data_IF_873833367979
#
_entry.id   IF_873833367979
#
_cell.length_a   1.000
_cell.length_b   1.000
_cell.length_c   1.000
_cell.angle_alpha   90.00
_cell.angle_beta   90.00
_cell.angle_gamma   90.00
#
_symmetry.space_group_name_H-M   'P 1'
#
loop_
_entity.id
_entity.type
_entity.pdbx_description
1 polymer ?
#
# COMPACT_ATOMS: atom_id res chain seq x y z
N UNK A 1 8.11 23.64 15.11
CA UNK A 1 8.45 23.71 16.52
C UNK A 1 9.46 22.84 16.53
N UNK A 2 10.80 23.20 17.32
CA UNK A 2 11.78 21.65 17.30
C UNK A 2 11.01 20.81 18.22
N UNK A 3 11.00 19.45 18.12
CA UNK A 3 10.69 18.19 19.28
C UNK A 3 11.76 18.82 20.63
N UNK A 4 11.23 18.51 21.54
CA UNK A 4 11.64 18.63 22.64
C UNK A 4 12.41 17.49 23.20
N UNK A 5 13.60 17.25 23.33
CA UNK A 5 14.48 16.88 23.40
C UNK A 5 13.84 16.01 25.19
N UNK A 6 13.30 15.12 25.18
CA UNK A 6 12.72 14.26 26.14
C UNK A 6 14.08 13.96 27.47
N UNK A 7 14.27 14.55 28.52
CA UNK A 7 15.51 14.61 29.48
C UNK A 7 14.93 13.32 30.27
N UNK A 8 15.81 12.55 29.90
CA UNK A 8 16.29 11.06 30.61
C UNK A 8 16.57 11.57 31.88
N UNK A 9 15.45 10.60 32.30
CA UNK A 9 16.10 10.38 33.98
C UNK A 9 17.35 10.17 34.69
N UNK A 10 17.56 11.28 34.83
CA UNK A 10 19.26 10.93 36.07
C UNK A 10 18.88 9.69 37.38
N UNK A 11 20.12 9.27 36.58
CA UNK A 11 20.50 7.63 37.99
C UNK A 11 21.45 8.21 38.78
N UNK A 12 20.73 7.64 40.11
CA UNK A 12 21.45 7.52 41.05
C UNK A 12 23.53 7.41 41.58
N UNK A 13 23.81 8.50 41.75
CA UNK A 13 25.01 7.30 41.94
C UNK A 13 25.67 6.68 41.89
N UNK A 14 25.21 5.53 43.10
CA UNK A 14 25.37 4.39 42.85
C UNK A 14 24.68 3.76 42.24
N UNK A 15 23.72 3.77 41.66
CA UNK A 15 23.09 2.99 39.97
C UNK A 15 23.65 3.32 39.01
N UNK A 16 24.12 4.80 38.61
CA UNK A 16 24.98 4.91 38.07
C UNK A 16 26.25 4.21 37.74
N UNK A 17 27.32 4.24 39.19
CA UNK A 17 28.37 3.19 38.97
C UNK A 17 28.24 1.86 38.66
N UNK A 18 26.87 0.97 39.22
CA UNK A 18 26.21 -0.28 38.57
C UNK A 18 25.92 -0.42 36.76
N UNK A 19 25.40 0.71 36.56
CA UNK A 19 24.81 0.98 35.42
C UNK A 19 26.19 0.90 34.10
N UNK A 20 27.20 1.80 34.54
CA UNK A 20 28.35 1.50 33.55
C UNK A 20 29.14 0.65 33.43
N UNK A 21 29.28 -0.09 34.90
CA UNK A 21 30.28 -1.33 34.65
C UNK A 21 29.53 -2.61 34.63
N UNK A 22 28.03 -3.05 34.69
CA UNK A 22 27.44 -4.12 33.54
C UNK A 22 27.45 -3.30 32.19
N UNK A 23 27.50 -2.13 31.62
CA UNK A 23 27.44 -1.73 30.04
C UNK A 23 29.07 -2.46 30.16
N UNK A 24 29.81 -1.90 31.01
CA UNK A 24 31.42 -2.18 30.20
C UNK A 24 31.74 -3.59 30.40
N UNK A 25 31.01 -4.46 31.03
CA UNK A 25 31.03 -5.94 30.96
C UNK A 25 29.99 -6.64 30.19
N UNK A 26 28.53 -5.79 29.66
CA UNK A 26 28.15 -6.78 28.46
C UNK A 26 28.29 -5.90 27.15
N UNK A 27 28.92 -5.07 26.99
CA UNK A 27 29.60 -4.39 25.55
C UNK A 27 30.41 -5.37 25.23
N UNK A 28 30.79 -6.91 25.24
CA UNK A 28 31.96 -7.62 24.70
C UNK A 28 32.93 -7.54 24.78
N UNK A 29 33.48 -7.54 26.12
CA UNK A 29 34.84 -8.32 26.88
C UNK A 29 36.15 -7.35 26.68
N UNK A 30 36.15 -6.77 25.88
CA UNK A 30 37.51 -6.20 25.39
C UNK A 30 37.29 -4.67 24.89
N UNK A 31 36.12 -4.19 24.25
CA UNK A 31 36.06 -2.98 23.55
C UNK A 31 36.16 -1.68 24.80
N UNK A 32 37.69 -0.76 24.48
CA UNK A 32 37.67 0.24 25.04
C UNK A 32 36.71 1.48 24.63
N UNK A 33 36.24 2.04 26.14
CA UNK A 33 35.54 3.05 25.89
C UNK A 33 36.10 4.14 26.29
N UNK A 34 36.02 5.59 25.93
CA UNK A 34 36.19 6.64 27.10
C UNK A 34 34.81 7.17 27.70
N UNK A 35 35.04 8.25 28.62
CA UNK A 35 34.05 8.95 29.19
C UNK A 35 32.85 9.53 28.28
N UNK A 36 33.49 10.03 27.64
CA UNK A 36 32.70 10.41 26.59
C UNK A 36 32.08 9.38 25.74
N UNK A 37 32.13 8.50 25.34
CA UNK A 37 31.54 7.28 24.51
C UNK A 37 30.80 6.76 25.71
N UNK A 38 30.93 6.27 27.48
CA UNK A 38 29.74 5.90 27.84
C UNK A 38 28.77 7.01 28.14
N UNK A 39 28.78 8.19 28.23
CA UNK A 39 27.76 9.14 28.41
C UNK A 39 26.93 9.42 27.36
N UNK A 40 27.33 9.31 25.82
CA UNK A 40 27.11 9.12 24.64
C UNK A 40 25.89 7.70 24.57
N UNK A 41 26.49 6.77 24.56
CA UNK A 41 26.12 5.39 24.56
C UNK A 41 24.69 4.60 25.44
N UNK A 42 24.93 5.50 26.62
CA UNK A 42 24.29 5.76 27.82
C UNK A 42 22.77 6.37 27.57
N UNK A 43 23.02 7.22 26.75
CA UNK A 43 21.71 8.13 25.97
C UNK A 43 21.81 9.43 26.98
N UNK A 44 22.83 9.69 27.54
CA UNK A 44 23.01 10.82 28.82
C UNK A 44 22.46 10.27 29.78
N UNK A 45 21.75 9.12 30.57
CA UNK A 45 21.83 8.74 31.47
C UNK A 45 22.54 9.10 32.70
N UNK A 46 24.00 9.21 32.46
CA UNK A 46 25.16 9.51 32.96
C UNK A 46 25.72 10.70 32.35
N UNK A 47 25.70 11.23 32.95
CA UNK A 47 26.75 13.21 32.31
C UNK A 47 28.54 12.71 32.37
N UNK A 48 28.75 13.36 31.40
CA UNK A 48 30.65 13.01 30.90
C UNK A 48 31.05 12.85 32.07
N UNK A 49 30.66 14.26 32.85
CA UNK A 49 31.63 14.76 34.26
C UNK A 49 31.38 13.85 35.21
N UNK A 50 30.37 12.65 35.40
CA UNK A 50 29.63 11.95 36.38
C UNK A 50 30.55 10.86 36.09
N UNK A 51 30.37 10.46 34.63
CA UNK A 51 30.80 9.34 33.84
C UNK A 51 32.41 9.52 34.42
N UNK A 52 33.10 10.32 34.09
CA UNK A 52 34.79 10.37 34.01
C UNK A 52 35.12 10.13 35.59
N UNK A 53 34.31 11.08 36.57
CA UNK A 53 34.50 10.28 37.83
C UNK A 53 34.53 8.96 38.39
N UNK A 54 33.09 8.56 37.66
CA UNK A 54 32.88 7.84 38.40
C UNK A 54 34.14 6.14 37.66
N UNK A 55 34.15 6.55 36.31
CA UNK A 55 35.51 5.66 35.65
C UNK A 55 36.86 5.71 36.27
N UNK A 56 37.15 7.01 36.90
CA UNK A 56 38.12 6.95 37.38
C UNK A 56 38.14 5.70 39.04
N UNK A 57 37.20 6.45 40.06
CA UNK A 57 37.12 6.06 40.52
C UNK A 57 36.84 4.34 41.18
N UNK A 58 36.54 3.27 40.13
CA UNK A 58 36.01 2.03 39.29
C UNK A 58 37.83 1.43 39.00
N UNK A 59 38.32 2.52 38.31
CA UNK A 59 39.72 2.26 38.40
C UNK A 59 40.97 2.24 39.08
N UNK A 60 40.90 3.24 40.22
CA UNK A 60 41.07 3.09 41.71
C UNK A 60 41.19 1.57 42.28
N UNK A 61 39.42 1.35 42.46
CA UNK A 61 39.31 0.14 43.14
C UNK A 61 39.65 -1.24 41.93
N UNK A 62 40.45 -1.24 41.06
CA UNK A 62 40.63 -2.15 40.25
C UNK A 62 40.06 -3.31 39.69
N UNK A 63 38.20 -2.65 39.73
CA UNK A 63 37.63 -3.02 38.77
C UNK A 63 37.57 -3.37 37.75
N UNK A 64 38.23 -2.22 37.02
CA UNK A 64 38.46 -1.74 35.32
C UNK A 64 39.92 -1.37 34.92
N UNK A 65 40.60 -1.29 34.12
CA UNK A 65 41.78 -1.02 33.75
C UNK A 65 41.45 0.30 32.86
N UNK A 66 42.56 1.46 33.08
CA UNK A 66 42.26 2.70 32.52
C UNK A 66 43.73 3.13 31.59
N UNK A 67 43.69 2.89 30.08
CA UNK A 67 44.62 3.19 29.60
C UNK A 67 44.83 4.95 28.82
N UNK A 68 46.02 5.28 28.52
CA UNK A 68 45.87 6.99 27.97
C UNK A 68 45.88 6.25 26.49
N UNK A 69 45.09 7.21 25.66
CA UNK A 69 45.05 7.13 24.60
C UNK A 69 45.04 8.38 24.02
N UNK A 70 46.44 9.20 23.35
CA UNK A 70 46.24 10.10 23.18
C UNK A 70 45.89 11.51 24.64
N UNK A 71 44.96 12.28 24.37
CA UNK A 71 44.59 13.62 25.07
C UNK A 71 43.38 12.95 26.16
N UNK A 72 42.90 11.56 26.12
CA UNK A 72 42.09 10.47 26.48
C UNK A 72 42.18 9.33 27.30
N UNK A 73 41.66 9.12 28.14
CA UNK A 73 41.64 7.69 28.68
C UNK A 73 40.13 7.28 28.54
N UNK A 74 40.94 5.53 27.96
CA UNK A 74 40.04 4.60 27.96
C UNK A 74 40.37 3.48 28.82
N UNK A 75 39.09 2.69 28.82
CA UNK A 75 38.43 2.05 29.92
C UNK A 75 37.90 0.91 29.21
N UNK A 76 38.36 -0.08 29.77
CA UNK A 76 37.92 -1.47 29.64
C UNK A 76 37.83 -2.27 30.63
N UNK A 77 36.98 -3.29 30.81
CA UNK A 77 36.97 -4.43 31.99
C UNK A 77 38.49 -4.79 32.16
N UNK A 78 38.54 -5.93 33.19
CA UNK A 78 40.00 -6.55 33.27
C UNK A 78 39.49 -7.95 32.69
N UNK A 79 40.64 -8.63 32.15
CA UNK A 79 40.65 -9.53 31.44
C UNK A 79 41.65 -10.50 32.36
N UNK A 80 40.78 -11.96 32.96
CA UNK A 80 41.25 -12.81 33.57
C UNK A 80 42.35 -13.73 32.90
N UNK A 81 43.54 -14.07 32.89
CA UNK A 81 44.31 -14.78 32.11
C UNK A 81 44.03 -17.00 32.77
N UNK A 82 42.84 -16.45 33.94
CA UNK A 82 42.42 -17.55 34.37
C UNK A 82 40.92 -18.30 33.72
N UNK A 83 40.30 -17.05 33.08
CA UNK A 83 39.29 -17.78 32.13
C UNK A 83 39.78 -17.60 30.85
N UNK A 84 40.84 -18.42 30.80
CA UNK A 84 41.34 -18.77 29.51
C UNK A 84 40.68 -20.12 28.87
N UNK A 85 39.80 -20.21 27.88
CA UNK A 85 39.35 -21.35 27.08
C UNK A 85 40.54 -22.41 26.20
N UNK A 86 40.42 -23.82 26.91
CA UNK A 86 41.56 -24.81 25.86
C UNK A 86 41.55 -24.56 24.70
N UNK A 87 42.61 -24.88 24.34
CA UNK A 87 42.72 -24.97 22.74
C UNK A 87 41.35 -25.81 22.22
N UNK A 88 41.42 -27.08 22.69
CA UNK A 88 40.38 -27.99 22.41
C UNK A 88 38.72 -27.51 22.55
N UNK A 89 38.21 -26.65 23.54
CA UNK A 89 36.97 -25.85 23.92
C UNK A 89 37.19 -25.14 23.14
N UNK A 90 38.36 -24.22 22.07
CA UNK A 90 38.26 -23.42 21.18
C UNK A 90 37.66 -23.76 20.19
N UNK A 91 38.46 -25.09 19.56
CA UNK A 91 38.03 -25.69 18.56
C UNK A 91 37.09 -26.61 18.54
N UNK A 92 36.01 -27.31 19.49
CA UNK A 92 34.54 -27.63 19.51
C UNK A 92 33.51 -26.24 19.68
N UNK A 93 33.93 -25.40 20.24
CA UNK A 93 33.22 -23.73 19.83
C UNK A 93 33.27 -23.61 18.26
N UNK A 94 34.26 -23.65 17.56
CA UNK A 94 34.63 -23.19 15.82
C UNK A 94 33.55 -24.11 15.28
N UNK A 95 33.55 -26.08 15.43
CA UNK A 95 32.84 -26.77 15.17
C UNK A 95 31.33 -26.78 15.39
N UNK A 96 31.01 -26.05 16.63
CA UNK A 96 29.54 -25.47 16.82
C UNK A 96 29.31 -24.30 15.97
N UNK A 97 30.02 -23.41 15.88
CA UNK A 97 29.80 -22.13 15.26
C UNK A 97 29.34 -22.20 13.71
N UNK A 98 30.15 -23.12 13.27
CA UNK A 98 30.15 -23.98 11.93
C UNK A 98 28.85 -24.71 11.70
N UNK A 99 28.50 -25.55 12.69
CA UNK A 99 27.74 -26.47 12.31
C UNK A 99 26.34 -25.40 12.29
N UNK A 100 25.92 -24.56 13.46
CA UNK A 100 24.78 -23.79 13.52
C UNK A 100 24.76 -22.89 12.20
N UNK A 101 25.85 -21.95 11.61
CA UNK A 101 25.81 -21.30 10.59
C UNK A 101 25.11 -22.21 9.53
N UNK A 102 25.25 -23.22 9.10
CA UNK A 102 25.05 -24.17 8.06
C UNK A 102 23.17 -24.35 8.20
N UNK A 103 22.74 -24.66 9.60
CA UNK A 103 21.14 -25.25 9.71
C UNK A 103 20.64 -23.90 9.75
N UNK A 104 21.14 -22.82 9.89
CA UNK A 104 21.08 -21.41 9.78
C UNK A 104 20.53 -21.12 8.89
N UNK A 105 21.36 -21.48 7.44
CA UNK A 105 21.28 -21.03 5.98
C UNK A 105 20.59 -22.09 5.61
N UNK A 106 20.57 -23.72 5.96
CA UNK A 106 19.80 -24.15 5.32
C UNK A 106 18.34 -24.25 5.81
N UNK A 107 17.59 -23.72 7.45
CA UNK A 107 16.42 -23.52 7.63
C UNK A 107 16.17 -21.90 6.88
N UNK A 108 16.32 -21.31 7.09
CA UNK A 108 15.94 -20.14 6.00
C UNK A 108 15.61 -20.61 4.53
N UNK A 109 16.58 -21.42 3.70
CA UNK A 109 16.39 -21.60 2.54
C UNK A 109 15.36 -22.36 2.13
N UNK A 110 14.60 -23.56 3.30
CA UNK A 110 13.53 -23.96 3.81
C UNK A 110 12.64 -22.85 3.96
N UNK A 111 12.65 -21.24 5.04
CA UNK A 111 11.35 -20.91 4.77
C UNK A 111 11.21 -20.09 4.01
N UNK A 112 12.16 -19.95 2.88
CA UNK A 112 11.74 -19.64 2.39
C UNK A 112 11.07 -19.86 1.07
N UNK A 113 11.12 -21.37 0.80
CA UNK A 113 10.54 -22.42 -0.33
C UNK A 113 8.71 -22.04 0.42
N UNK A 114 9.01 -22.54 1.61
CA UNK A 114 7.31 -22.68 2.20
C UNK A 114 7.07 -21.22 2.28
N UNK A 115 7.24 -20.35 2.32
CA UNK A 115 6.52 -19.38 1.83
C UNK A 115 6.05 -19.33 1.07
N UNK A 116 6.69 -19.12 -0.24
CA UNK A 116 6.93 -19.25 -1.76
C UNK A 116 5.86 -20.32 -2.03
N UNK A 117 5.86 -21.55 -1.42
CA UNK A 117 4.38 -22.40 -1.61
C UNK A 117 3.10 -21.84 -1.11
N UNK A 118 2.91 -21.55 -0.24
CA UNK A 118 1.84 -21.10 0.55
C UNK A 118 1.68 -19.94 0.42
N UNK A 119 2.55 -18.56 -0.69
CA UNK A 119 1.89 -17.45 -1.28
C UNK A 119 1.14 -18.32 -2.69
N UNK A 120 1.83 -19.13 -3.31
CA UNK A 120 1.55 -19.83 -4.01
C UNK A 120 -0.55 -20.51 -4.52
N UNK A 121 -0.24 -21.45 -3.42
CA UNK A 121 -1.56 -21.65 -2.68
C UNK A 121 -2.29 -20.71 -2.35
N UNK A 122 -2.55 -19.69 -2.18
CA UNK A 122 -3.67 -18.95 -1.11
C UNK A 122 -3.46 -17.49 -2.41
N UNK A 123 -2.87 -17.96 -3.73
CA UNK A 123 -3.32 -16.86 -4.48
C UNK A 123 -4.45 -17.53 -5.11
N UNK A 124 -4.62 -19.38 -5.00
CA UNK A 124 -5.77 -19.43 -5.78
C UNK A 124 -7.12 -19.27 -4.47
N UNK A 125 -8.39 -19.35 -5.31
CA UNK A 125 -9.72 -19.84 -4.52
C UNK A 125 -9.63 -20.92 -3.92
N UNK A 126 -9.94 -20.87 -2.23
CA UNK A 126 -10.05 -22.68 -1.78
C UNK A 126 -11.18 -23.09 -2.62
N UNK A 127 -10.78 -24.74 -2.04
CA UNK A 127 -11.61 -25.98 -3.15
C UNK A 127 -13.32 -25.49 -2.76
N UNK A 128 -13.48 -25.26 -1.61
CA UNK A 128 -14.90 -24.65 -1.20
C UNK A 128 -15.23 -23.24 -1.50
N UNK A 129 -14.77 -22.30 -1.88
CA UNK A 129 -15.16 -21.07 -2.18
C UNK A 129 -15.49 -21.23 -3.97
N UNK A 130 -14.27 -21.86 -4.39
CA UNK A 130 -14.35 -22.47 -5.71
C UNK A 130 -15.98 -23.77 -5.91
N UNK A 131 -16.46 -24.11 -5.57
CA UNK A 131 -17.80 -25.09 -5.69
C UNK A 131 -18.93 -24.01 -5.11
N UNK A 132 -18.86 -22.82 -4.04
CA UNK A 132 -19.99 -22.15 -4.20
C UNK A 132 -19.78 -21.01 -4.64
N UNK A 133 -18.80 -20.88 -5.64
CA UNK A 133 -18.93 -19.69 -6.95
C UNK A 133 -19.17 -20.47 -7.91
N UNK A 134 -18.81 -21.95 -8.57
CA UNK A 134 -19.94 -22.68 -9.40
C UNK A 134 -21.27 -22.82 -9.07
N UNK A 135 -21.66 -22.79 -7.99
CA UNK A 135 -22.80 -22.66 -7.33
C UNK A 135 -23.57 -21.88 -8.17
N UNK A 136 -22.93 -20.23 -7.86
CA UNK A 136 -24.14 -19.42 -8.31
C UNK A 136 -23.68 -18.88 -8.84
N UNK A 137 -22.67 -18.82 -9.75
CA UNK A 137 -22.62 -18.62 -11.60
C UNK A 137 -23.64 -19.65 -12.50
N UNK A 138 -23.66 -21.01 -11.76
CA UNK A 138 -24.81 -21.86 -12.27
C UNK A 138 -26.10 -21.33 -12.19
N UNK A 139 -26.40 -20.73 -10.87
CA UNK A 139 -27.66 -20.52 -10.53
C UNK A 139 -27.94 -19.26 -11.61
N UNK A 140 -26.76 -18.03 -11.42
CA UNK A 140 -26.92 -17.22 -12.37
C UNK A 140 -27.40 -17.11 -13.74
N UNK A 141 -26.69 -18.36 -14.86
CA UNK A 141 -26.60 -19.17 -16.26
C UNK A 141 -28.39 -19.45 -16.32
N UNK A 142 -28.77 -20.37 -15.12
CA UNK A 142 -30.07 -20.76 -15.53
C UNK A 142 -30.92 -19.46 -15.01
N UNK A 143 -30.80 -18.34 -14.42
CA UNK A 143 -31.80 -17.08 -14.32
C UNK A 143 -31.96 -16.61 -15.62
N UNK A 144 -30.81 -16.24 -16.30
CA UNK A 144 -30.23 -15.35 -17.93
C UNK A 144 -30.54 -16.14 -18.80
N UNK A 145 -30.20 -17.71 -18.90
CA UNK A 145 -31.29 -18.44 -20.02
C UNK A 145 -32.55 -18.42 -19.69
N UNK A 146 -33.27 -18.47 -18.61
CA UNK A 146 -35.30 -18.49 -18.62
C UNK A 146 -35.63 -16.72 -18.74
N UNK A 147 -34.52 -15.86 -18.63
CA UNK A 147 -35.59 -14.30 -19.27
C UNK A 147 -35.14 -14.54 -20.37
N UNK A 148 -34.22 -14.65 -21.54
CA UNK A 148 -33.52 -14.97 -22.60
C UNK A 148 -34.82 -15.76 -22.77
N UNK A 149 -35.08 -17.00 -22.25
CA UNK A 149 -36.24 -17.39 -23.10
C UNK A 149 -37.84 -17.12 -23.07
N UNK A 150 -37.87 -16.13 -22.05
CA UNK A 150 -38.87 -15.54 -22.06
C UNK A 150 -39.34 -14.08 -22.67
N UNK A 151 -38.06 -13.61 -23.07
CA UNK A 151 -37.68 -12.76 -24.11
C UNK A 151 -38.05 -13.37 -25.70
N UNK A 152 -37.62 -14.54 -25.69
CA UNK A 152 -37.59 -15.16 -27.18
C UNK A 152 -39.53 -15.36 -27.29
N UNK A 153 -39.66 -15.68 -26.66
CA UNK A 153 -41.15 -16.28 -26.63
C UNK A 153 -42.43 -15.06 -26.22
N UNK A 154 -42.18 -14.45 -25.94
CA UNK A 154 -42.73 -12.67 -25.55
C UNK A 154 -42.67 -12.61 -27.32
N UNK A 155 -43.87 -12.12 -27.66
CA UNK A 155 -44.44 -11.23 -28.57
C UNK A 155 -43.40 -10.04 -29.22
N UNK A 156 -42.62 -9.76 -28.55
CA UNK A 156 -41.97 -8.91 -29.21
C UNK A 156 -41.03 -8.91 -30.25
N UNK A 157 -40.99 -8.31 -31.32
CA UNK A 157 -40.22 -8.43 -32.49
C UNK A 157 -39.00 -8.15 -32.30
N UNK A 158 -38.06 -9.41 -32.48
CA UNK A 158 -36.47 -9.07 -32.56
C UNK A 158 -35.84 -8.11 -33.16
N UNK A 159 -35.69 -6.64 -32.68
CA UNK A 159 -35.02 -5.67 -33.69
C UNK A 159 -33.76 -5.75 -33.73
N UNK A 160 -32.72 -5.83 -34.60
CA UNK A 160 -31.30 -5.85 -34.14
C UNK A 160 -30.85 -4.20 -34.28
N UNK A 161 -29.65 -4.29 -33.77
CA UNK A 161 -29.03 -3.07 -33.90
C UNK A 161 -29.18 -2.38 -35.34
N UNK A 162 -28.88 -3.20 -36.11
CA UNK A 162 -28.45 -2.79 -37.66
C UNK A 162 -29.96 -2.23 -38.51
N UNK A 163 -31.12 -3.39 -37.77
CA UNK A 163 -32.18 -2.81 -38.59
C UNK A 163 -32.84 -0.78 -37.67
N UNK A 164 -32.58 -1.18 -36.43
CA UNK A 164 -32.89 0.02 -35.49
C UNK A 164 -31.98 1.20 -36.21
N UNK A 165 -30.81 1.55 -36.61
CA UNK A 165 -29.79 1.87 -36.97
C UNK A 165 -30.46 2.28 -38.30
N UNK A 166 -31.02 1.41 -39.16
CA UNK A 166 -31.66 1.58 -40.72
C UNK A 166 -32.52 2.57 -40.44
N UNK A 167 -33.84 2.39 -39.47
CA UNK A 167 -34.94 2.77 -39.30
C UNK A 167 -34.64 4.31 -39.24
N UNK A 168 -33.62 4.50 -38.09
CA UNK A 168 -33.42 5.73 -37.40
C UNK A 168 -32.67 6.77 -38.43
N UNK A 169 -31.55 6.34 -39.27
CA UNK A 169 -31.85 7.17 -40.88
C UNK A 169 -33.23 7.24 -41.29
N UNK A 170 -33.97 6.57 -41.72
CA UNK A 170 -34.82 6.87 -42.57
C UNK A 170 -35.86 7.98 -41.79
N UNK A 171 -36.00 7.76 -40.82
CA UNK A 171 -36.56 8.54 -40.43
C UNK A 171 -35.93 10.00 -40.19
N UNK A 172 -34.71 9.97 -39.51
CA UNK A 172 -34.28 11.62 -40.23
C UNK A 172 -34.22 12.07 -41.17
N UNK A 173 -33.99 11.21 -42.33
CA UNK A 173 -33.90 11.77 -43.87
C UNK A 173 -35.28 12.17 -44.09
N UNK A 174 -36.60 11.26 -43.66
CA UNK A 174 -37.88 12.09 -43.91
C UNK A 174 -38.71 12.94 -43.44
N UNK A 175 -38.43 13.12 -41.92
CA UNK A 175 -38.35 14.43 -41.53
C UNK A 175 -37.49 15.42 -41.48
N UNK A 176 -36.49 15.12 -42.11
CA UNK A 176 -35.71 16.62 -42.87
C UNK A 176 -36.40 16.83 -44.22
N UNK A 177 -36.98 16.08 -44.78
CA UNK A 177 -37.65 16.57 -46.42
C UNK A 177 -39.18 16.88 -45.47
N UNK A 178 -39.92 16.25 -44.70
CA UNK A 178 -40.88 17.41 -44.38
C UNK A 178 -40.65 18.32 -44.13
N UNK A 179 -39.78 18.79 -43.01
CA UNK A 179 -39.26 20.17 -42.80
C UNK A 179 -39.02 20.84 -43.54
N UNK A 180 -38.18 20.36 -44.77
CA UNK A 180 -38.24 21.44 -46.21
C UNK A 180 -39.17 21.75 -46.96
N UNK A 181 -40.10 21.16 -47.13
CA UNK A 181 -41.56 20.95 -48.14
C UNK A 181 -42.41 21.83 -47.38
N UNK A 182 -42.33 22.15 -45.74
CA UNK A 182 -43.21 22.51 -44.64
C UNK A 182 -42.74 24.11 -45.50
N UNK A 183 -41.42 23.75 -44.90
CA UNK A 183 -40.68 25.59 -44.84
C UNK A 183 -41.03 26.22 -46.38
N UNK A 184 -41.04 25.40 -47.59
CA UNK A 184 -41.09 25.79 -48.81
C UNK A 184 -42.21 26.27 -49.16
N UNK A 185 -43.65 25.71 -48.50
CA UNK A 185 -44.96 25.76 -48.55
C UNK A 185 -45.38 27.00 -47.76
N UNK A 186 -45.28 27.04 -46.71
CA UNK A 186 -45.25 28.88 -45.96
C UNK A 186 -44.50 29.65 -46.84
N UNK A 187 -43.43 29.53 -47.36
CA UNK A 187 -42.55 30.63 -47.90
C UNK A 187 -43.84 30.98 -49.14
N UNK A 188 -44.21 30.46 -49.97
CA UNK A 188 -44.83 30.07 -51.22
C UNK A 188 -45.78 30.37 -50.57
N UNK A 189 -47.11 30.29 -49.20
CA UNK A 189 -48.11 31.14 -48.82
C UNK A 189 -48.15 32.42 -48.11
N UNK A 190 -46.73 32.54 -47.94
CA UNK A 190 -46.00 34.28 -47.68
C UNK A 190 -46.89 34.72 -48.90
N UNK A 191 -46.02 34.80 -49.89
CA UNK A 191 -46.04 35.03 -51.29
C UNK A 191 -47.40 35.42 -52.12
N UNK A 192 -48.52 34.71 -51.48
CA UNK A 192 -49.91 34.30 -52.00
C UNK A 192 -50.72 35.96 -51.26
N UNK A 193 -50.21 35.34 -49.96
CA UNK A 193 -51.04 36.30 -48.88
C UNK A 193 -50.52 38.00 -49.43
N UNK A 194 -49.07 38.25 -50.08
CA UNK A 194 -48.28 39.64 -50.14
C UNK A 194 -49.45 39.82 -50.96
N UNK A 195 -49.77 39.65 -52.13
CA UNK A 195 -50.07 39.92 -53.50
C UNK A 195 -51.92 40.27 -53.17
N UNK A 196 -52.53 39.59 -52.34
CA UNK A 196 -53.86 39.76 -51.97
C UNK A 196 -54.88 40.29 -52.00
N UNK A 197 -55.85 40.73 -53.05
CA UNK A 197 -56.82 41.56 -53.01
C UNK A 197 -57.56 42.10 -52.06
N UNK A 198 -57.83 43.47 -51.76
CA UNK A 198 -58.25 43.99 -50.67
C UNK A 198 -59.76 43.47 -50.76
N UNK A 199 -59.87 42.76 -49.30
CA UNK A 199 -61.72 42.26 -49.01
C UNK A 199 -61.45 40.86 -49.06
N UNK A 200 -60.36 40.17 -49.52
CA UNK A 200 -60.36 38.56 -49.23
C UNK A 200 -59.91 38.07 -48.03
N UNK A 201 -60.26 37.13 -47.13
CA UNK A 201 -59.79 36.89 -45.99
C UNK A 201 -58.56 35.67 -45.91
N UNK A 202 -57.26 35.91 -45.45
CA UNK A 202 -56.39 34.76 -46.04
C UNK A 202 -56.99 33.37 -45.33
N UNK A 203 -57.43 33.56 -44.37
CA UNK A 203 -57.76 31.95 -43.80
C UNK A 203 -58.89 31.02 -44.60
N UNK A 204 -59.76 31.92 -44.90
CA UNK A 204 -60.95 31.19 -46.04
C UNK A 204 -60.50 30.61 -47.61
N UNK A 205 -59.46 31.50 -47.75
CA UNK A 205 -58.70 30.96 -49.22
C UNK A 205 -57.92 29.63 -49.25
N UNK A 206 -57.26 30.09 -47.27
CA UNK A 206 -56.44 28.84 -47.46
C UNK A 206 -57.07 27.63 -47.34
N UNK A 207 -58.24 27.57 -46.66
CA UNK A 207 -59.16 26.32 -46.11
C UNK A 207 -59.94 25.99 -47.50
N UNK A 208 -60.34 26.96 -47.96
CA UNK A 208 -60.57 26.31 -50.02
C UNK A 208 -59.79 26.05 -50.41
N UNK A 209 -58.10 25.84 -50.96
CA UNK A 209 -57.13 25.41 -51.68
C UNK A 209 -57.06 24.20 -50.86
N UNK A 210 -57.61 24.03 -49.42
CA UNK A 210 -57.03 22.63 -48.39
C UNK A 210 -55.78 22.63 -47.90
N UNK A 211 -55.59 23.31 -47.84
CA UNK A 211 -54.02 23.64 -47.04
C UNK A 211 -54.28 23.99 -45.43
N UNK A 212 -55.26 23.70 -44.92
CA UNK A 212 -55.77 23.81 -43.51
C UNK A 212 -55.27 22.37 -42.99
N UNK A 213 -55.29 21.02 -43.71
CA UNK A 213 -55.02 19.92 -42.71
C UNK A 213 -53.58 19.68 -42.68
#
# INVERSE_FOLDING_TARGET
MAPRKEKAEKVSADEAADTILNYLRSSLRSRPYSATDISANLHNKVTKAAAAKILKDLHERKEIEGRAAGKQIVYHTVQNPNDAISPEQLSAMDAQITQLRTDTVAAQATAKTLRSTLSSLNSTLSTSDLVSSVSTLEAERQDILARLENLKEGNAKKVTKTERDAVDKEWVKWKDVAGRREKISNEMWKLIEDVLPEGVTKGELRESLGLDE
#
